data_IF_029221783670
#
_entry.id   IF_029221783670
#
_cell.length_a   1.000
_cell.length_b   1.000
_cell.length_c   1.000
_cell.angle_alpha   90.00
_cell.angle_beta   90.00
_cell.angle_gamma   90.00
#
_symmetry.space_group_name_H-M   'P 1'
#
loop_
_entity.id
_entity.type
_entity.pdbx_description
1 polymer ?
#
# COMPACT_ATOMS: atom_id res chain seq x y z
N UNK A 1 -17.73 0.05 -3.49
CA UNK A 1 -18.31 0.93 -2.69
C UNK A 1 -20.19 0.54 -2.66
N UNK A 2 -20.56 -0.34 -3.78
CA UNK A 2 -21.57 -1.16 -3.60
C UNK A 2 -22.94 -1.38 -2.25
N UNK A 3 -21.61 -2.40 -1.56
CA UNK A 3 -21.66 -2.97 -0.63
C UNK A 3 -21.97 -2.54 0.58
N UNK A 4 -20.90 -1.22 0.63
CA UNK A 4 -20.63 -0.01 1.64
C UNK A 4 -21.96 0.70 1.60
N UNK A 5 -22.60 1.43 0.66
CA UNK A 5 -23.67 1.63 0.85
C UNK A 5 -24.85 1.38 1.09
N UNK A 6 -25.23 0.02 0.37
CA UNK A 6 -26.16 -0.59 0.81
C UNK A 6 -26.25 -0.77 2.29
N UNK A 7 -25.86 -1.05 2.92
CA UNK A 7 -25.11 -1.49 4.38
C UNK A 7 -25.66 0.02 5.04
N UNK A 8 -25.40 0.81 4.21
CA UNK A 8 -25.68 2.43 5.09
C UNK A 8 -26.88 2.73 4.82
N UNK A 9 -27.98 2.09 3.93
CA UNK A 9 -28.98 2.38 3.39
C UNK A 9 -28.67 3.49 2.47
N UNK A 10 -28.09 4.03 1.76
CA UNK A 10 -27.70 4.68 0.60
C UNK A 10 -27.71 4.17 -0.78
N UNK A 11 -28.23 4.84 -2.01
CA UNK A 11 -28.36 4.58 -2.79
C UNK A 11 -27.23 5.47 -4.03
N UNK A 12 -28.05 5.30 -5.28
CA UNK A 12 -26.83 6.34 -6.28
C UNK A 12 -27.70 7.57 -6.42
N UNK A 13 -29.11 7.76 -6.38
CA UNK A 13 -29.78 8.76 -6.04
C UNK A 13 -29.45 9.72 -5.20
N UNK A 14 -28.86 9.49 -4.32
CA UNK A 14 -28.55 10.40 -3.13
C UNK A 14 -27.41 11.09 -3.12
N UNK A 15 -26.84 10.77 -4.42
CA UNK A 15 -25.16 11.57 -5.13
C UNK A 15 -24.53 12.14 -3.46
N UNK A 16 -24.78 11.16 -2.53
CA UNK A 16 -23.32 11.19 -1.30
C UNK A 16 -22.30 10.92 -1.89
N UNK A 17 -21.45 11.61 -1.40
CA UNK A 17 -19.65 11.16 -2.09
C UNK A 17 -19.36 9.76 -1.45
N UNK A 18 -18.15 9.51 -1.74
CA UNK A 18 -17.56 8.09 -1.46
C UNK A 18 -16.97 7.99 -0.27
N UNK A 19 -16.16 9.27 0.15
CA UNK A 19 -15.74 9.60 1.02
C UNK A 19 -16.38 9.69 2.50
N UNK A 20 -17.32 10.31 2.22
CA UNK A 20 -18.76 10.27 3.16
C UNK A 20 -18.79 8.77 3.75
N UNK A 21 -18.92 8.24 2.98
CA UNK A 21 -19.62 6.68 2.98
C UNK A 21 -18.18 5.59 3.57
N UNK A 22 -17.50 6.19 3.39
CA UNK A 22 -16.12 5.45 3.95
C UNK A 22 -15.95 6.01 5.65
N UNK A 23 -15.67 7.26 5.99
CA UNK A 23 -15.85 7.25 6.96
C UNK A 23 -16.82 7.54 8.02
N UNK A 24 -18.26 7.39 7.65
CA UNK A 24 -19.07 6.53 7.98
C UNK A 24 -19.28 5.29 8.62
N UNK A 25 -18.32 4.46 7.64
CA UNK A 25 -18.30 2.95 8.18
C UNK A 25 -17.08 3.08 8.54
N UNK A 26 -15.72 3.73 8.88
CA UNK A 26 -14.46 3.70 9.18
C UNK A 26 -13.52 2.81 8.71
N UNK A 27 -13.84 2.70 7.12
CA UNK A 27 -13.08 2.20 5.82
C UNK A 27 -12.43 2.78 5.51
N UNK A 28 -11.11 2.62 4.88
CA UNK A 28 -10.15 3.44 4.82
C UNK A 28 -10.09 3.71 2.97
N UNK A 29 -9.64 4.38 2.74
CA UNK A 29 -9.36 4.68 0.55
C UNK A 29 -8.57 2.96 0.41
N UNK A 30 -9.12 2.48 -0.44
CA UNK A 30 -8.49 1.49 -1.24
C UNK A 30 -6.97 1.58 -1.43
N UNK A 31 -6.66 2.71 -1.87
CA UNK A 31 -5.21 3.59 -2.60
C UNK A 31 -4.21 3.75 -0.93
N UNK A 32 -4.82 3.38 0.12
CA UNK A 32 -4.11 3.82 0.92
C UNK A 32 -3.85 2.22 1.37
N UNK A 33 -4.73 1.09 1.46
CA UNK A 33 -4.59 -0.06 2.04
C UNK A 33 -4.05 -0.65 0.96
N UNK A 34 -3.40 -0.49 -0.34
CA UNK A 34 -2.44 -1.01 -1.62
C UNK A 34 -1.15 -0.26 -1.07
N UNK A 35 -0.98 0.74 -0.41
CA UNK A 35 0.40 1.29 -0.02
C UNK A 35 0.44 0.76 1.31
N UNK A 36 -0.17 0.53 2.38
CA UNK A 36 0.01 -0.83 3.45
C UNK A 36 0.63 -1.82 3.13
N UNK A 37 0.03 -2.80 2.03
CA UNK A 37 0.11 -3.70 1.75
C UNK A 37 1.58 -3.67 0.63
N UNK A 38 1.81 -2.84 0.38
CA UNK A 38 3.30 -2.37 -0.90
C UNK A 38 4.33 -2.75 0.54
N UNK A 39 4.08 -1.85 1.47
CA UNK A 39 5.36 -1.06 2.50
C UNK A 39 5.87 -2.42 3.63
N UNK A 40 3.98 -2.97 3.75
CA UNK A 40 4.30 -4.61 4.15
C UNK A 40 5.61 -5.53 4.06
N UNK A 41 4.78 -5.55 2.54
CA UNK A 41 6.04 -6.44 1.55
C UNK A 41 7.22 -5.85 1.53
N UNK A 42 7.56 -4.73 1.36
CA UNK A 42 8.89 -4.34 1.46
C UNK A 42 9.99 -4.47 3.03
N UNK A 43 9.18 -4.75 4.11
CA UNK A 43 10.00 -4.93 5.22
C UNK A 43 10.05 -6.27 5.56
N UNK A 44 8.63 -7.17 4.85
CA UNK A 44 9.50 -8.56 4.47
C UNK A 44 10.36 -8.37 3.75
N UNK A 45 10.83 -7.91 2.64
CA UNK A 45 12.15 -8.20 1.73
C UNK A 45 13.08 -7.75 2.88
N UNK A 46 13.34 -6.66 3.57
CA UNK A 46 14.37 -5.78 4.25
C UNK A 46 15.38 -6.49 5.10
N UNK A 47 14.17 -7.22 5.97
CA UNK A 47 14.33 -8.92 6.56
C UNK A 47 14.78 -9.91 6.43
N UNK A 48 14.84 -10.07 5.51
CA UNK A 48 15.66 -11.25 4.97
C UNK A 48 17.11 -11.55 5.04
N UNK A 49 17.42 -12.36 5.08
CA UNK A 49 19.42 -12.51 5.02
C UNK A 49 19.24 -12.18 3.19
N UNK A 50 20.75 -11.92 3.45
CA UNK A 50 21.04 -11.48 1.75
C UNK A 50 21.22 -13.14 1.10
N UNK A 51 21.01 -13.64 1.21
CA UNK A 51 21.08 -15.14 0.67
C UNK A 51 19.30 -16.04 0.06
N UNK A 52 18.85 -15.07 0.79
CA UNK A 52 17.09 -15.68 1.09
C UNK A 52 16.75 -15.52 -0.20
N UNK A 53 15.90 -16.42 -1.38
CA UNK A 53 15.34 -15.92 -2.82
C UNK A 53 14.44 -14.87 -2.49
N UNK A 54 13.75 -14.42 -0.98
CA UNK A 54 12.89 -13.30 -1.59
C UNK A 54 13.93 -11.78 -1.71
N UNK A 55 15.02 -12.10 -0.49
CA UNK A 55 15.74 -10.88 -0.40
C UNK A 55 16.90 -10.59 -1.76
N UNK A 56 16.60 -11.43 -3.22
CA UNK A 56 16.72 -11.69 -4.34
C UNK A 56 16.38 -10.93 -5.08
N UNK A 57 14.97 -10.54 -4.87
CA UNK A 57 14.34 -9.52 -5.60
C UNK A 57 14.69 -8.05 -5.70
N UNK A 58 15.42 -7.81 -4.40
CA UNK A 58 16.26 -6.12 -4.52
C UNK A 58 17.07 -5.97 -5.99
N UNK A 59 17.60 -7.10 -6.02
CA UNK A 59 18.43 -7.03 -7.13
C UNK A 59 18.00 -7.05 -8.48
N UNK A 60 16.80 -7.89 -8.73
CA UNK A 60 15.76 -7.97 -9.76
C UNK A 60 15.58 -6.67 -10.44
N UNK A 61 15.04 -5.89 -8.93
CA UNK A 61 14.68 -4.43 -9.26
C UNK A 61 15.61 -3.84 -9.77
N UNK A 62 16.83 -3.56 -9.74
CA UNK A 62 17.75 -2.67 -9.70
C UNK A 62 18.17 -2.37 -11.26
N UNK A 63 17.95 -4.00 -11.70
CA UNK A 63 18.15 -4.03 -13.19
C UNK A 63 17.25 -3.39 -13.77
N UNK A 64 17.79 -2.31 -14.53
CA UNK A 64 16.87 -1.98 -15.65
C UNK A 64 16.40 -2.78 -16.76
N UNK A 65 14.92 -3.60 -16.90
CA UNK A 65 14.36 -3.75 -17.53
C UNK A 65 13.36 -3.30 -18.83
N UNK A 66 13.92 -2.71 -19.88
CA UNK A 66 13.24 -2.90 -21.03
C UNK A 66 11.46 -2.86 -21.12
N UNK A 67 10.51 -2.07 -20.78
CA UNK A 67 8.88 -1.58 -20.63
C UNK A 67 8.46 -2.04 -22.02
N UNK A 68 7.30 -3.57 -22.25
CA UNK A 68 6.91 -3.76 -22.84
C UNK A 68 5.80 -2.40 -23.17
N UNK A 69 4.96 -2.49 -24.36
CA UNK A 69 3.54 -1.81 -24.76
C UNK A 69 2.34 -2.42 -23.59
N UNK A 70 1.67 -1.11 -23.27
CA UNK A 70 0.82 -1.13 -22.12
C UNK A 70 1.08 -1.44 -20.75
N UNK A 71 2.04 -1.44 -20.45
CA UNK A 71 3.07 -1.76 -18.92
C UNK A 71 2.79 -0.11 -18.03
N UNK A 72 2.17 -0.29 -16.93
CA UNK A 72 2.53 1.14 -15.82
C UNK A 72 3.59 1.75 -16.62
N UNK A 73 3.83 3.04 -16.21
CA UNK A 73 4.69 3.82 -16.14
C UNK A 73 5.71 3.75 -15.02
N UNK A 74 4.96 3.81 -13.90
CA UNK A 74 6.00 3.46 -12.51
C UNK A 74 5.85 2.13 -12.04
N UNK A 75 7.37 1.99 -12.04
CA UNK A 75 8.00 0.52 -10.85
C UNK A 75 7.56 0.33 -9.91
N UNK A 76 7.69 -1.20 -9.47
CA UNK A 76 7.35 -1.46 -7.98
C UNK A 76 8.29 -0.33 -6.96
N UNK A 77 9.40 -0.49 -7.20
CA UNK A 77 10.49 0.47 -6.71
C UNK A 77 10.13 2.05 -6.53
N UNK A 78 9.77 2.71 -7.64
CA UNK A 78 9.14 3.90 -7.92
C UNK A 78 8.08 4.28 -6.97
N UNK A 79 6.66 3.26 -6.74
CA UNK A 79 5.80 3.23 -6.09
C UNK A 79 6.47 3.66 -4.66
N UNK A 80 7.04 2.32 -3.99
CA UNK A 80 7.76 2.11 -2.52
C UNK A 80 8.27 4.14 -2.27
N UNK A 81 8.93 4.24 -3.20
CA UNK A 81 9.69 5.54 -3.12
C UNK A 81 8.52 6.93 -2.66
N UNK A 82 8.02 6.61 -3.80
CA UNK A 82 6.82 7.49 -3.42
C UNK A 82 6.04 7.22 -2.02
N UNK A 83 5.62 6.20 -1.98
CA UNK A 83 4.62 5.53 -0.72
C UNK A 83 5.96 5.82 0.82
N UNK A 84 7.51 5.61 0.63
CA UNK A 84 8.49 6.21 1.77
C UNK A 84 8.01 7.94 1.68
N UNK A 85 8.30 8.25 0.59
CA UNK A 85 8.17 10.06 1.14
C UNK A 85 7.02 10.66 1.62
N UNK A 86 5.79 10.05 1.20
CA UNK A 86 4.72 10.56 1.26
C UNK A 86 3.82 10.45 2.55
N UNK A 87 4.94 9.03 3.41
CA UNK A 87 4.59 9.31 4.83
C UNK A 87 5.73 9.60 5.85
N UNK A 88 6.36 10.24 4.99
CA UNK A 88 7.89 10.53 5.63
C UNK A 88 8.53 9.22 6.59
N UNK A 89 8.76 7.89 6.11
CA UNK A 89 9.27 6.98 6.50
C UNK A 89 10.46 7.08 6.46
N UNK A 90 11.38 6.18 7.43
CA UNK A 90 12.97 6.06 6.85
C UNK A 90 12.51 4.21 6.64
N UNK A 91 13.74 4.02 5.53
CA UNK A 91 13.49 2.55 5.16
C UNK A 91 14.31 1.91 6.35
N UNK A 92 15.70 2.24 7.22
CA UNK A 92 15.80 1.47 8.09
C UNK A 92 15.05 1.13 9.50
N UNK A 93 13.82 2.07 9.29
CA UNK A 93 12.74 1.33 10.22
C UNK A 93 11.92 0.55 10.08
N UNK A 94 12.47 -0.49 8.65
CA UNK A 94 12.14 -1.80 8.64
C UNK A 94 12.22 -2.85 9.52
N UNK A 95 13.29 -2.41 10.31
CA UNK A 95 14.10 -3.57 11.29
C UNK A 95 13.50 -3.48 12.14
N UNK A 96 12.49 -2.85 12.60
CA UNK A 96 11.95 -1.96 13.92
C UNK A 96 10.20 -2.43 13.75
N UNK A 97 9.99 -3.83 13.89
CA UNK A 97 8.72 -4.39 13.23
C UNK A 97 7.24 -4.03 13.96
N UNK A 98 7.61 -3.50 15.71
CA UNK A 98 6.47 -3.08 15.70
C UNK A 98 5.99 -1.05 15.44
N UNK A 99 7.27 -0.64 15.35
CA UNK A 99 7.29 0.75 14.77
C UNK A 99 7.34 0.81 13.05
N UNK A 100 7.23 -0.28 12.56
CA UNK A 100 7.09 -0.26 11.24
C UNK A 100 5.77 -0.90 10.86
N UNK A 101 5.10 -1.42 11.78
CA UNK A 101 3.72 -1.77 12.05
C UNK A 101 2.84 -0.80 12.13
N UNK A 102 2.94 -0.34 13.12
CA UNK A 102 2.16 1.06 13.41
C UNK A 102 2.03 2.27 12.66
N UNK A 103 2.98 2.42 11.87
CA UNK A 103 3.50 3.58 11.05
C UNK A 103 2.57 3.53 9.49
N UNK A 104 2.72 2.31 9.32
CA UNK A 104 2.26 1.69 7.59
C UNK A 104 0.40 1.33 8.16
N UNK A 105 -0.01 1.13 9.49
CA UNK A 105 -1.27 0.75 9.36
C UNK A 105 -2.19 1.67 8.94
N UNK A 106 -3.35 0.97 7.84
CA UNK A 106 -4.45 1.79 7.55
C UNK A 106 -5.62 1.14 8.26
N UNK A 107 -6.27 1.90 8.79
CA UNK A 107 -7.68 1.23 9.22
C UNK A 107 -8.59 0.08 8.45
N UNK A 108 -8.78 -0.88 9.21
CA UNK A 108 -9.43 -2.15 8.81
C UNK A 108 -10.65 -1.98 9.01
N UNK A 109 -11.49 -2.23 7.72
CA UNK A 109 -13.19 -2.39 8.31
C UNK A 109 -13.15 -3.09 9.21
N UNK A 110 -13.37 -3.04 10.95
CA UNK A 110 -14.04 -3.91 11.68
C UNK A 110 -15.35 -4.84 11.16
#
# INVERSE_FOLDING_TARGET
MRMLRWMSGFTHRDRIQNEHIREKVGVAPVKDKIRENRLRWLGHIKRRPSDDPVRRVDILYLTYVKKGRGRSKKTWLDNIRNDISLLDLNENLTFNMTQWRKRIHVADPT
#
